data_IF_946688083863
#
_entry.id   IF_946688083863
#
_cell.length_a   1.000
_cell.length_b   1.000
_cell.length_c   1.000
_cell.angle_alpha   90.00
_cell.angle_beta   90.00
_cell.angle_gamma   90.00
#
_symmetry.space_group_name_H-M   'P 1'
#
loop_
_entity.id
_entity.type
_entity.pdbx_description
1 polymer ?
#
# COMPACT_ATOMS: atom_id res chain seq x y z
N UNK A 1 -5.57 -89.38 -7.16
CA UNK A 1 -7.11 -88.30 -6.86
C UNK A 1 -6.04 -87.08 -6.39
N UNK A 2 -6.85 -85.73 -7.61
CA UNK A 2 -6.74 -84.85 -7.91
C UNK A 2 -6.59 -83.67 -6.39
N UNK A 3 -5.89 -83.45 -6.02
CA UNK A 3 -6.13 -82.06 -4.67
C UNK A 3 -6.15 -81.43 -5.61
N UNK A 4 -7.06 -80.25 -5.38
CA UNK A 4 -6.80 -78.71 -6.23
C UNK A 4 -6.21 -77.83 -5.14
N UNK A 5 -4.99 -77.24 -5.21
CA UNK A 5 -4.71 -75.80 -4.57
C UNK A 5 -5.19 -74.52 -4.86
N UNK A 6 -5.92 -74.22 -4.27
CA UNK A 6 -6.95 -72.63 -4.32
C UNK A 6 -5.78 -71.84 -3.85
N UNK A 7 -5.44 -71.14 -4.81
CA UNK A 7 -4.94 -69.67 -4.75
C UNK A 7 -5.67 -68.79 -4.45
N UNK A 8 -5.59 -68.24 -2.94
CA UNK A 8 -6.07 -67.11 -2.58
C UNK A 8 -4.91 -65.77 -2.94
N UNK A 9 -5.75 -64.83 -4.42
CA UNK A 9 -4.89 -64.07 -4.71
C UNK A 9 -5.36 -62.57 -3.26
N UNK A 10 -4.56 -62.28 -2.30
CA UNK A 10 -4.86 -60.73 -1.41
C UNK A 10 -4.63 -60.21 -2.46
N UNK A 11 -5.42 -59.08 -3.64
CA UNK A 11 -5.37 -58.16 -3.73
C UNK A 11 -4.96 -57.22 -2.95
N UNK A 12 -3.54 -56.57 -2.70
CA UNK A 12 -3.39 -54.92 -1.31
C UNK A 12 -3.55 -54.17 -2.76
N UNK A 13 -4.54 -53.64 -2.46
CA UNK A 13 -5.21 -52.48 -3.16
C UNK A 13 -3.76 -51.11 -2.57
N UNK A 14 -2.81 -51.40 -3.60
CA UNK A 14 -1.79 -49.69 -3.14
C UNK A 14 -2.72 -48.89 -3.46
N UNK A 15 -3.52 -47.69 -2.50
CA UNK A 15 -3.62 -46.28 -2.18
C UNK A 15 -2.12 -46.07 -2.33
N UNK A 16 -1.86 -45.24 -3.86
CA UNK A 16 -1.14 -44.53 -4.05
C UNK A 16 -1.26 -42.94 -2.82
N UNK A 17 -0.43 -42.97 -1.88
CA UNK A 17 -0.36 -41.74 -1.20
C UNK A 17 0.58 -41.08 -1.74
N UNK A 18 -0.27 -39.82 -2.46
CA UNK A 18 -0.23 -38.59 -2.68
C UNK A 18 0.67 -37.93 -1.78
N UNK A 19 1.77 -38.01 -1.91
CA UNK A 19 3.01 -37.80 -1.27
C UNK A 19 2.62 -36.00 -1.04
N UNK A 20 2.45 -35.57 0.39
CA UNK A 20 2.56 -34.08 1.20
C UNK A 20 3.39 -33.37 0.64
N UNK A 21 3.58 -31.96 -0.29
CA UNK A 21 4.41 -31.94 -1.34
C UNK A 21 6.13 -31.45 -0.17
N UNK A 22 6.63 -31.76 -1.20
CA UNK A 22 8.20 -31.58 -0.65
C UNK A 22 8.42 -30.34 -0.15
N UNK A 23 8.98 -30.15 0.67
CA UNK A 23 9.18 -29.00 1.20
C UNK A 23 10.30 -28.50 -0.07
N UNK A 24 10.08 -26.80 -0.55
CA UNK A 24 10.76 -26.40 -1.82
C UNK A 24 11.96 -26.49 -1.48
N UNK A 25 13.04 -26.84 -1.86
CA UNK A 25 14.95 -27.21 -1.79
C UNK A 25 15.00 -25.38 -2.59
N UNK A 26 16.07 -25.02 -1.69
CA UNK A 26 16.70 -23.62 -2.39
C UNK A 26 16.95 -23.68 -3.54
N UNK A 27 17.30 -22.74 -4.18
CA UNK A 27 17.96 -22.26 -5.96
C UNK A 27 19.11 -21.36 -5.76
N UNK A 28 20.38 -22.11 -5.49
CA UNK A 28 21.79 -21.42 -5.20
C UNK A 28 21.80 -20.19 -6.00
N UNK A 29 22.44 -19.03 -5.87
CA UNK A 29 22.83 -17.88 -7.31
C UNK A 29 23.74 -18.26 -7.66
N UNK A 30 24.41 -18.38 -9.21
CA UNK A 30 25.38 -18.81 -9.75
C UNK A 30 26.08 -17.40 -10.95
N UNK A 31 25.04 -16.67 -10.69
CA UNK A 31 25.39 -15.36 -11.72
C UNK A 31 24.62 -13.97 -10.60
N UNK A 32 26.06 -12.88 -11.10
CA UNK A 32 25.41 -11.67 -10.60
C UNK A 32 25.84 -10.60 -11.66
N UNK A 33 24.99 -9.87 -12.27
CA UNK A 33 25.51 -8.98 -13.08
C UNK A 33 25.00 -6.98 -12.82
N UNK A 34 26.35 -6.60 -12.03
CA UNK A 34 25.55 -4.95 -11.56
C UNK A 34 26.01 -3.94 -12.53
N UNK A 35 24.93 -3.15 -13.22
CA UNK A 35 25.22 -1.92 -13.69
C UNK A 35 25.53 -0.77 -13.19
N UNK A 36 25.71 0.10 -13.84
CA UNK A 36 26.13 1.80 -12.97
C UNK A 36 25.07 2.16 -12.82
N UNK A 37 23.77 2.25 -13.53
CA UNK A 37 22.56 2.86 -13.11
C UNK A 37 21.55 2.22 -11.77
N UNK A 38 22.64 1.44 -10.92
CA UNK A 38 21.65 0.67 -9.99
C UNK A 38 20.65 -0.41 -10.07
N UNK A 39 20.66 -0.98 -11.28
CA UNK A 39 20.37 -2.44 -11.58
C UNK A 39 20.95 -3.55 -11.50
N UNK A 40 20.98 -4.49 -11.18
CA UNK A 40 21.69 -5.95 -10.79
C UNK A 40 20.89 -6.93 -11.36
N UNK A 41 21.13 -7.78 -12.61
CA UNK A 41 20.65 -8.99 -12.78
C UNK A 41 21.06 -10.26 -11.82
N UNK A 42 20.01 -11.22 -11.57
CA UNK A 42 20.68 -12.50 -10.70
C UNK A 42 20.43 -13.58 -11.48
N UNK A 43 20.83 -14.11 -11.44
CA UNK A 43 20.48 -15.93 -11.85
C UNK A 43 21.37 -17.07 -11.00
N UNK A 44 19.81 -18.07 -10.76
CA UNK A 44 19.69 -18.86 -9.70
C UNK A 44 20.13 -20.03 -10.69
N UNK A 45 21.28 -20.98 -10.60
CA UNK A 45 21.20 -21.98 -11.20
C UNK A 45 21.18 -23.57 -10.53
N UNK A 46 20.99 -24.65 -10.99
CA UNK A 46 20.88 -26.13 -10.28
C UNK A 46 20.45 -26.85 -11.22
N UNK A 47 21.22 -28.36 -10.92
CA UNK A 47 20.84 -29.53 -11.54
C UNK A 47 19.48 -29.77 -10.46
N UNK A 48 18.17 -30.01 -11.21
CA UNK A 48 17.40 -31.53 -10.44
C UNK A 48 17.20 -32.29 -11.10
N UNK A 49 16.60 -33.18 -10.48
CA UNK A 49 16.24 -34.73 -10.85
C UNK A 49 14.64 -34.86 -11.05
N UNK A 50 14.18 -35.00 -12.18
CA UNK A 50 12.42 -35.54 -12.17
C UNK A 50 12.07 -34.24 -12.25
N UNK A 51 10.59 -34.34 -11.66
CA UNK A 51 9.93 -33.43 -10.87
C UNK A 51 9.73 -32.76 -9.73
N UNK A 52 10.12 -31.39 -9.70
CA UNK A 52 10.56 -30.80 -8.34
C UNK A 52 9.89 -29.45 -8.04
N UNK A 53 10.01 -28.93 -7.39
CA UNK A 53 9.79 -27.52 -6.46
C UNK A 53 10.94 -26.65 -6.15
N UNK A 54 11.06 -25.63 -6.22
CA UNK A 54 11.79 -24.53 -5.55
C UNK A 54 11.89 -23.71 -5.09
N UNK A 55 12.22 -23.39 -4.43
CA UNK A 55 11.70 -22.11 -3.67
C UNK A 55 12.98 -20.81 -3.45
N UNK A 56 12.84 -19.07 -4.21
CA UNK A 56 13.50 -18.29 -3.41
C UNK A 56 12.37 -16.89 -2.64
N UNK A 57 13.05 -16.57 -2.10
CA UNK A 57 12.23 -15.59 -1.10
C UNK A 57 12.92 -14.36 -1.36
N UNK A 58 11.63 -13.24 -1.34
CA UNK A 58 12.21 -11.86 -1.86
C UNK A 58 11.29 -10.81 -0.67
N UNK A 59 12.55 -10.08 -0.62
CA UNK A 59 11.96 -8.50 -0.22
C UNK A 59 10.54 -8.18 -0.87
N UNK A 60 9.08 -8.02 -0.40
CA UNK A 60 7.82 -7.77 -1.25
C UNK A 60 8.35 -6.53 -2.02
N UNK A 61 9.46 -5.60 -1.60
CA UNK A 61 9.93 -3.95 -2.35
C UNK A 61 10.33 -4.67 -3.81
N UNK A 62 11.39 -6.15 -3.76
CA UNK A 62 11.42 -6.37 -4.90
C UNK A 62 10.90 -7.23 -5.77
N UNK A 63 9.54 -7.98 -5.34
CA UNK A 63 8.63 -8.39 -6.13
C UNK A 63 7.83 -7.87 -7.30
N UNK A 64 7.80 -6.58 -7.31
CA UNK A 64 7.69 -5.60 -8.57
C UNK A 64 8.62 -6.18 -10.00
N UNK A 65 10.31 -6.02 -9.52
CA UNK A 65 10.77 -5.78 -10.57
C UNK A 65 11.12 -7.56 -10.71
N UNK A 66 10.67 -8.25 -10.18
CA UNK A 66 10.85 -9.67 -10.07
C UNK A 66 9.89 -10.16 -11.50
N UNK A 67 8.26 -9.35 -10.95
CA UNK A 67 7.49 -10.36 -11.99
C UNK A 67 7.70 -9.63 -13.21
N UNK A 68 8.38 -8.24 -13.56
CA UNK A 68 8.76 -7.60 -14.70
C UNK A 68 9.84 -8.39 -15.97
N UNK A 69 11.32 -8.92 -15.11
CA UNK A 69 11.85 -9.29 -15.89
C UNK A 69 12.33 -10.70 -15.56
N UNK A 70 11.44 -11.54 -14.41
CA UNK A 70 11.27 -13.02 -14.33
C UNK A 70 11.72 -13.91 -15.27
N UNK A 71 13.09 -14.32 -15.57
CA UNK A 71 12.81 -15.27 -17.21
C UNK A 71 13.80 -17.12 -15.77
N UNK A 72 12.52 -17.90 -17.01
CA UNK A 72 12.66 -19.43 -15.73
C UNK A 72 12.71 -19.80 -17.00
N UNK A 73 13.77 -20.98 -16.81
CA UNK A 73 14.24 -21.65 -18.36
C UNK A 73 14.84 -22.99 -17.57
N UNK A 74 14.28 -24.67 -18.04
CA UNK A 74 14.45 -25.42 -18.02
C UNK A 74 15.46 -26.02 -19.69
N UNK A 75 16.79 -26.20 -18.78
CA UNK A 75 17.40 -26.70 -20.22
C UNK A 75 17.46 -27.87 -20.61
N UNK A 76 16.99 -28.92 -19.87
CA UNK A 76 17.48 -30.55 -19.88
C UNK A 76 15.89 -30.61 -20.98
N UNK A 77 15.04 -29.80 -21.53
CA UNK A 77 14.00 -30.57 -22.41
C UNK A 77 12.07 -31.27 -21.41
N UNK A 78 12.86 -30.69 -20.20
CA UNK A 78 11.93 -29.91 -19.18
C UNK A 78 10.84 -28.99 -19.51
N UNK A 79 9.76 -28.45 -18.48
CA UNK A 79 8.96 -27.25 -19.07
C UNK A 79 8.68 -26.72 -17.62
N UNK A 80 8.01 -25.25 -17.28
CA UNK A 80 8.00 -24.59 -16.15
C UNK A 80 6.52 -24.99 -16.22
N UNK A 81 6.13 -25.67 -15.45
CA UNK A 81 4.23 -25.86 -15.26
C UNK A 81 3.28 -24.58 -14.23
N UNK A 82 4.75 -24.07 -13.34
CA UNK A 82 4.03 -22.81 -12.30
C UNK A 82 5.11 -22.45 -11.62
N UNK A 83 5.07 -20.90 -11.72
CA UNK A 83 5.20 -20.08 -10.91
C UNK A 83 4.27 -19.45 -9.70
N UNK A 84 4.23 -19.53 -8.07
CA UNK A 84 3.72 -19.44 -7.37
C UNK A 84 3.78 -18.20 -6.69
N UNK A 85 3.33 -17.16 -6.61
CA UNK A 85 3.57 -15.94 -5.67
C UNK A 85 2.39 -15.41 -4.59
N UNK A 86 2.48 -15.06 -3.07
CA UNK A 86 1.38 -14.52 -3.00
C UNK A 86 1.05 -13.55 -3.09
N UNK A 87 -0.42 -13.34 -3.56
CA UNK A 87 -0.82 -11.79 -4.16
C UNK A 87 -0.56 -11.09 -2.63
N UNK A 88 0.06 -9.71 -3.44
CA UNK A 88 -0.28 -8.48 -1.94
C UNK A 88 -1.98 -8.60 -1.87
N UNK A 89 -2.55 -9.19 -1.07
CA UNK A 89 -3.98 -8.77 -0.57
C UNK A 89 -3.47 -7.36 -0.17
N UNK A 90 -4.42 -6.73 -0.45
CA UNK A 90 -3.61 -4.80 0.70
C UNK A 90 -3.89 -5.25 1.71
N UNK A 91 -3.68 -4.89 2.88
CA UNK A 91 -3.81 -4.92 4.05
C UNK A 91 -5.30 -4.21 3.97
N UNK A 92 -5.25 -3.11 3.31
CA UNK A 92 -6.20 -2.12 3.18
C UNK A 92 -7.41 -2.90 2.60
N UNK A 93 -7.28 -3.92 2.01
CA UNK A 93 -8.68 -4.64 1.52
C UNK A 93 -9.44 -5.99 2.93
N UNK A 94 -8.23 -6.09 3.33
CA UNK A 94 -8.58 -6.91 4.82
C UNK A 94 -9.28 -6.07 5.88
N UNK A 95 -8.26 -4.84 5.50
CA UNK A 95 -9.13 -4.03 6.72
C UNK A 95 -10.07 -3.29 6.54
N UNK A 96 -10.70 -2.97 5.02
CA UNK A 96 -11.98 -2.16 4.94
C UNK A 96 -13.21 -3.14 5.39
N UNK A 97 -13.19 -4.22 5.58
CA UNK A 97 -13.70 -5.37 5.91
C UNK A 97 -13.84 -5.45 7.90
N UNK A 98 -13.66 -4.32 8.40
CA UNK A 98 -13.26 -4.25 9.81
C UNK A 98 -13.66 -3.00 10.16
N UNK A 99 -14.38 -3.25 11.40
CA UNK A 99 -15.16 -1.51 11.68
C UNK A 99 -14.44 -0.17 12.43
N UNK A 100 -13.20 -0.49 12.38
CA UNK A 100 -11.95 0.68 13.19
C UNK A 100 -10.67 0.16 11.86
N UNK A 101 -10.47 1.45 11.48
CA UNK A 101 -9.33 1.15 10.56
C UNK A 101 -8.09 1.96 11.50
N UNK A 102 -7.43 1.28 11.21
CA UNK A 102 -5.81 1.04 12.13
C UNK A 102 -5.00 1.20 10.91
N UNK A 103 -5.40 1.49 9.80
CA UNK A 103 -3.64 1.34 8.44
C UNK A 103 -3.22 3.12 8.67
N UNK A 104 -3.41 4.12 9.71
CA UNK A 104 -2.85 5.68 9.48
C UNK A 104 -2.88 5.67 10.98
N UNK A 105 -2.10 4.92 11.12
CA UNK A 105 -1.54 5.17 13.15
C UNK A 105 -2.44 6.13 13.86
N UNK A 106 -3.94 5.50 14.01
CA UNK A 106 -4.78 6.90 14.34
C UNK A 106 -4.33 6.80 16.03
N UNK A 107 -4.67 7.87 16.41
CA UNK A 107 -4.52 8.16 17.81
C UNK A 107 -5.58 8.06 18.98
N UNK A 108 -5.58 7.38 20.17
CA UNK A 108 -6.67 6.78 20.94
C UNK A 108 -7.80 7.40 20.62
N UNK A 109 -7.79 9.10 20.27
CA UNK A 109 -9.27 9.86 20.36
C UNK A 109 -9.36 9.29 19.11
N UNK A 110 -8.76 9.34 18.36
CA UNK A 110 -9.20 8.94 17.06
C UNK A 110 -9.66 7.36 16.78
N UNK A 111 -9.59 6.96 17.35
CA UNK A 111 -9.79 5.52 17.67
C UNK A 111 -11.02 5.07 18.25
N UNK A 112 -11.18 6.08 19.50
CA UNK A 112 -12.36 6.20 20.05
C UNK A 112 -13.42 6.80 19.72
N UNK A 113 -13.48 7.58 18.69
CA UNK A 113 -14.20 8.67 17.95
C UNK A 113 -14.56 7.41 16.58
N UNK A 114 -13.72 6.60 15.92
CA UNK A 114 -14.43 5.46 14.71
C UNK A 114 -15.41 4.44 16.05
N UNK A 115 -15.58 4.12 17.16
CA UNK A 115 -16.05 3.95 18.23
C UNK A 115 -17.70 4.76 18.17
N UNK A 116 -18.16 5.51 17.62
CA UNK A 116 -19.57 6.51 18.58
C UNK A 116 -20.46 5.39 18.15
N UNK A 117 -20.94 5.46 19.13
CA UNK A 117 -22.30 4.70 19.33
C UNK A 117 -22.53 3.22 19.87
N UNK A 118 -20.89 2.97 20.17
CA UNK A 118 -20.44 2.01 21.07
C UNK A 118 -20.67 1.88 22.74
N UNK A 119 -20.74 0.93 22.80
CA UNK A 119 -20.79 0.92 24.34
C UNK A 119 -19.36 0.23 24.84
N UNK A 120 -18.75 1.27 25.63
CA UNK A 120 -17.63 0.77 26.39
C UNK A 120 -17.89 1.13 28.07
N UNK A 121 -17.10 0.95 28.62
CA UNK A 121 -16.52 0.90 30.34
C UNK A 121 -15.43 1.56 30.58
N UNK A 122 -15.23 2.93 30.90
CA UNK A 122 -14.36 3.64 30.95
C UNK A 122 -13.82 3.46 32.77
N UNK A 123 -12.76 2.82 32.80
CA UNK A 123 -11.81 2.88 34.75
C UNK A 123 -11.67 4.22 34.37
N UNK A 124 -12.06 4.72 35.71
CA UNK A 124 -11.75 6.10 36.00
C UNK A 124 -11.03 6.06 37.77
N UNK A 125 -10.66 7.13 38.37
CA UNK A 125 -10.40 6.97 39.65
C UNK A 125 -11.69 7.17 40.53
N UNK A 126 -12.67 7.74 39.88
CA UNK A 126 -14.23 7.83 40.61
C UNK A 126 -14.67 6.78 40.96
N UNK A 127 -14.08 5.24 40.00
CA UNK A 127 -14.85 4.40 39.53
C UNK A 127 -15.01 4.33 38.14
N UNK A 128 -15.98 2.78 37.76
CA UNK A 128 -16.15 2.71 36.26
C UNK A 128 -17.25 2.63 35.93
N UNK A 129 -17.11 3.68 34.32
CA UNK A 129 -18.77 4.17 33.84
C UNK A 129 -18.47 3.43 32.62
N UNK A 130 -19.60 3.02 32.70
CA UNK A 130 -20.64 2.64 31.51
C UNK A 130 -21.25 3.84 30.60
N UNK A 131 -21.21 3.92 29.18
CA UNK A 131 -21.60 4.64 28.43
C UNK A 131 -21.59 4.27 27.21
N UNK A 132 -22.46 4.97 25.99
CA UNK A 132 -22.20 4.75 24.82
C UNK A 132 -21.17 6.01 24.27
N UNK A 133 -20.16 5.83 23.18
CA UNK A 133 -19.60 6.88 22.72
C UNK A 133 -19.99 7.93 22.28
N UNK A 134 -20.39 8.89 22.60
CA UNK A 134 -20.84 10.18 21.68
C UNK A 134 -20.44 10.91 21.17
N UNK A 135 -18.49 11.05 21.08
CA UNK A 135 -18.03 11.92 20.72
C UNK A 135 -16.38 12.04 21.28
N UNK A 136 -15.47 12.17 20.75
CA UNK A 136 -14.13 12.81 21.17
C UNK A 136 -13.66 14.48 20.70
N UNK A 137 -13.40 14.78 21.57
CA UNK A 137 -13.81 16.83 21.68
C UNK A 137 -12.09 17.22 21.91
N UNK A 138 -11.54 18.18 20.65
CA UNK A 138 -10.07 18.68 21.34
C UNK A 138 -10.94 20.36 21.77
N UNK A 139 -10.48 20.45 23.06
CA UNK A 139 -10.90 21.61 23.67
C UNK A 139 -9.39 22.34 24.02
N UNK A 140 -9.37 23.78 23.38
CA UNK A 140 -7.62 24.43 23.66
C UNK A 140 -8.08 25.17 24.91
N UNK A 141 -7.23 24.57 26.06
CA UNK A 141 -7.47 25.42 27.23
C UNK A 141 -5.91 26.30 27.47
N UNK A 142 -6.16 27.73 28.46
CA UNK A 142 -5.29 28.70 28.04
C UNK A 142 -3.94 28.30 29.53
N UNK A 143 -3.26 27.73 28.82
CA UNK A 143 -2.00 27.44 29.68
C UNK A 143 -1.13 28.68 29.72
N UNK A 144 -0.16 28.80 30.89
CA UNK A 144 0.42 30.04 31.27
C UNK A 144 1.40 30.85 30.52
N UNK A 145 1.93 29.70 29.29
CA UNK A 145 2.57 29.71 28.25
C UNK A 145 1.99 29.69 26.44
N UNK A 146 0.92 29.38 26.67
CA UNK A 146 0.19 29.30 25.27
C UNK A 146 -1.19 28.13 25.55
N UNK A 147 -2.24 28.13 24.45
CA UNK A 147 -3.28 27.15 24.37
C UNK A 147 -2.71 25.63 24.62
N UNK A 148 -3.23 25.31 25.46
CA UNK A 148 -2.80 23.63 25.22
C UNK A 148 -4.05 22.88 24.70
N UNK A 149 -4.22 21.86 23.68
CA UNK A 149 -5.15 21.03 23.37
C UNK A 149 -4.99 20.03 24.47
N UNK A 150 -6.21 19.59 24.75
CA UNK A 150 -6.85 18.12 25.78
C UNK A 150 -7.93 17.49 24.59
N UNK A 151 -7.67 16.64 24.95
CA UNK A 151 -8.91 15.65 24.37
C UNK A 151 -9.74 15.28 25.12
N UNK A 152 -10.68 15.22 25.21
CA UNK A 152 -12.10 14.51 26.02
C UNK A 152 -13.46 14.12 25.09
N UNK A 153 -13.45 13.25 26.25
CA UNK A 153 -14.71 12.03 25.76
C UNK A 153 -15.63 11.98 26.32
N UNK A 154 -16.47 12.12 25.29
CA UNK A 154 -18.29 11.92 25.86
C UNK A 154 -19.02 10.84 25.92
N UNK A 155 -19.53 10.75 26.81
CA UNK A 155 -20.30 9.13 27.26
C UNK A 155 -21.61 9.56 27.06
N UNK A 156 -22.53 8.84 26.81
CA UNK A 156 -24.46 8.83 27.17
C UNK A 156 -24.00 7.34 27.85
N UNK A 157 -24.44 7.78 29.36
CA UNK A 157 -24.62 7.18 30.55
C UNK A 157 -26.19 6.76 30.46
N UNK A 158 -26.28 6.02 31.51
CA UNK A 158 -27.62 6.25 32.10
C UNK A 158 -28.02 7.21 32.59
N UNK A 159 -27.85 7.99 33.24
CA UNK A 159 -27.76 9.39 34.25
C UNK A 159 -27.78 10.09 33.30
N UNK A 160 -27.28 10.37 31.76
CA UNK A 160 -27.37 11.35 30.88
C UNK A 160 -26.04 11.63 30.27
N UNK A 161 -25.48 12.53 29.74
CA UNK A 161 -24.07 12.58 28.71
C UNK A 161 -23.26 13.79 29.94
N UNK A 162 -22.15 12.61 29.91
CA UNK A 162 -21.03 13.21 30.81
C UNK A 162 -19.50 13.44 29.78
N UNK A 163 -19.09 14.02 30.33
CA UNK A 163 -17.44 14.31 29.90
C UNK A 163 -17.01 14.51 30.22
N UNK A 164 -15.68 13.86 30.51
CA UNK A 164 -14.51 13.65 31.32
C UNK A 164 -12.95 13.51 30.34
N UNK A 165 -11.67 14.57 30.36
CA UNK A 165 -10.26 14.43 29.74
C UNK A 165 -10.11 12.72 29.45
N UNK A 166 -9.96 12.65 28.30
CA UNK A 166 -9.59 11.26 28.04
C UNK A 166 -8.29 11.20 28.97
N UNK A 167 -7.27 11.95 29.35
CA UNK A 167 -5.97 11.77 30.17
C UNK A 167 -6.37 11.02 31.51
N UNK A 168 -7.54 11.06 31.95
CA UNK A 168 -7.91 10.69 33.52
C UNK A 168 -8.80 9.43 33.57
N UNK A 169 -8.79 8.98 31.95
CA UNK A 169 -8.99 7.64 31.57
C UNK A 169 -7.80 6.56 31.74
N UNK A 170 -8.16 5.35 32.95
CA UNK A 170 -6.82 4.48 32.54
C UNK A 170 -7.26 3.45 31.92
N UNK A 171 -8.47 2.81 31.80
CA UNK A 171 -8.53 1.49 31.00
C UNK A 171 -10.07 2.04 30.19
N UNK A 172 -9.69 0.83 28.78
CA UNK A 172 -11.53 1.60 28.12
C UNK A 172 -11.50 0.29 27.71
N UNK A 173 -12.84 -0.61 27.98
CA UNK A 173 -13.06 -1.94 28.06
C UNK A 173 -14.32 -1.82 26.57
N UNK A 174 -14.06 -2.41 25.58
CA UNK A 174 -14.96 -2.16 24.66
C UNK A 174 -16.47 -2.92 25.03
N UNK A 175 -17.31 -3.31 25.18
CA UNK A 175 -18.42 -3.86 25.65
C UNK A 175 -19.01 -4.67 24.44
N UNK A 176 -19.25 -4.61 23.41
CA UNK A 176 -19.31 -5.43 22.32
C UNK A 176 -18.14 -6.40 22.03
N UNK A 177 -18.69 -7.65 22.46
CA UNK A 177 -17.65 -8.66 22.46
C UNK A 177 -16.82 -8.91 20.93
N UNK A 178 -18.04 -8.62 19.72
CA UNK A 178 -17.61 -8.72 18.45
C UNK A 178 -16.98 -7.37 18.19
N UNK A 179 -17.28 -6.47 18.54
CA UNK A 179 -16.13 -5.30 18.18
C UNK A 179 -15.13 -5.46 18.66
N UNK A 180 -14.98 -6.31 20.01
CA UNK A 180 -13.90 -6.34 20.42
C UNK A 180 -12.98 -7.48 19.96
N UNK A 181 -13.32 -8.40 19.51
CA UNK A 181 -12.87 -9.20 18.74
C UNK A 181 -12.21 -8.88 17.19
N UNK A 182 -13.44 -8.26 16.88
CA UNK A 182 -12.83 -7.53 15.21
C UNK A 182 -11.33 -6.88 15.38
N UNK A 183 -11.44 -5.72 16.65
CA UNK A 183 -10.54 -4.90 17.08
C UNK A 183 -8.80 -5.62 17.40
N UNK A 184 -8.99 -6.95 18.10
CA UNK A 184 -8.42 -7.90 18.10
C UNK A 184 -7.43 -8.91 17.00
N UNK A 185 -8.74 -9.27 16.20
CA UNK A 185 -7.97 -9.76 15.07
C UNK A 185 -7.37 -8.30 13.75
N UNK A 186 -7.97 -7.37 14.27
CA UNK A 186 -6.75 -6.21 13.01
C UNK A 186 -5.63 -5.84 13.73
N UNK A 187 -5.35 -5.95 14.87
CA UNK A 187 -4.05 -5.85 15.86
C UNK A 187 -3.18 -7.02 15.22
N UNK A 188 -3.86 -8.07 15.51
CA UNK A 188 -3.43 -9.51 14.79
C UNK A 188 -2.96 -9.50 13.16
N UNK A 189 -3.42 -8.78 12.40
CA UNK A 189 -3.49 -8.73 10.87
C UNK A 189 -2.27 -7.98 10.88
N UNK A 190 -2.30 -6.63 11.34
CA UNK A 190 -0.87 -5.53 11.34
C UNK A 190 0.34 -6.26 11.65
N UNK A 191 0.04 -7.07 13.10
CA UNK A 191 1.40 -7.55 13.50
C UNK A 191 2.12 -8.75 12.31
N UNK A 192 0.91 -9.78 12.28
CA UNK A 192 1.44 -10.76 10.75
C UNK A 192 1.63 -9.73 9.62
N UNK A 193 1.76 -8.91 9.25
CA UNK A 193 1.92 -7.94 7.52
C UNK A 193 3.41 -7.44 7.97
N UNK A 194 3.62 -7.10 9.37
CA UNK A 194 4.78 -6.52 9.54
C UNK A 194 5.95 -7.44 9.50
N UNK A 195 5.53 -9.05 9.99
CA UNK A 195 6.52 -9.77 10.06
C UNK A 195 6.93 -10.91 8.64
N UNK A 196 5.90 -10.29 8.04
CA UNK A 196 6.33 -10.61 6.08
C UNK A 196 7.28 -9.47 5.52
N UNK A 197 8.15 -9.67 5.22
CA UNK A 197 9.31 -8.47 5.53
C UNK A 197 9.77 -9.39 3.54
N UNK A 198 9.64 -10.86 3.52
CA UNK A 198 10.02 -11.66 2.74
C UNK A 198 8.71 -12.44 2.25
N UNK A 199 8.50 -13.03 0.77
CA UNK A 199 7.63 -13.49 0.31
C UNK A 199 8.14 -14.30 -0.28
N UNK A 200 8.10 -15.90 -0.17
CA UNK A 200 8.42 -16.87 -0.79
C UNK A 200 7.58 -16.85 -2.66
N UNK A 201 8.63 -17.23 -3.73
CA UNK A 201 8.11 -17.54 -4.85
C UNK A 201 8.54 -19.03 -5.37
N UNK A 202 7.66 -19.43 -5.17
CA UNK A 202 7.87 -21.22 -5.76
C UNK A 202 7.99 -21.18 -7.34
N UNK A 203 8.80 -22.43 -7.78
CA UNK A 203 8.70 -22.54 -9.01
C UNK A 203 8.71 -24.30 -9.11
N UNK A 204 7.23 -24.85 -10.36
CA UNK A 204 7.13 -26.22 -10.26
C UNK A 204 8.24 -26.47 -11.79
N UNK A 205 8.85 -27.60 -11.61
CA UNK A 205 9.73 -27.93 -12.86
C UNK A 205 8.93 -29.00 -13.05
N UNK A 206 8.59 -29.67 -14.10
CA UNK A 206 7.82 -30.89 -14.68
C UNK A 206 9.32 -31.28 -15.43
N UNK A 207 9.42 -32.87 -15.84
CA UNK A 207 10.38 -33.44 -16.69
C UNK A 207 10.61 -34.66 -15.76
N UNK A 208 11.46 -35.25 -16.67
CA UNK A 208 12.34 -36.98 -16.64
C UNK A 208 13.69 -36.28 -16.84
N UNK A 209 14.26 -37.30 -15.67
CA UNK A 209 16.30 -37.37 -15.92
C UNK A 209 16.74 -36.37 -14.67
N UNK A 210 17.82 -35.98 -15.03
CA UNK A 210 18.79 -34.99 -14.38
C UNK A 210 18.78 -34.04 -15.10
N UNK A 211 18.81 -32.53 -14.61
CA UNK A 211 18.48 -31.39 -15.86
C UNK A 211 19.18 -29.66 -15.32
N UNK A 212 19.38 -29.53 -15.96
CA UNK A 212 19.57 -27.57 -15.20
C UNK A 212 18.88 -26.93 -15.59
N UNK A 213 18.19 -26.08 -14.38
CA UNK A 213 17.36 -25.15 -14.97
C UNK A 213 17.72 -24.10 -13.88
N UNK A 214 17.36 -22.70 -14.46
CA UNK A 214 17.71 -21.58 -14.11
C UNK A 214 16.45 -20.65 -13.85
N UNK A 215 16.82 -19.91 -13.04
CA UNK A 215 15.98 -18.47 -12.71
C UNK A 215 16.61 -17.02 -12.98
N UNK A 216 16.72 -16.54 -14.20
CA UNK A 216 16.96 -15.13 -13.66
C UNK A 216 16.39 -13.94 -13.84
N UNK A 217 16.65 -12.97 -13.11
CA UNK A 217 15.90 -11.74 -12.69
C UNK A 217 16.61 -10.36 -12.51
N UNK A 218 15.79 -9.11 -12.49
CA UNK A 218 16.52 -7.56 -11.47
C UNK A 218 15.86 -7.31 -10.82
N UNK A 219 16.84 -6.53 -10.08
CA UNK A 219 16.40 -5.95 -8.53
C UNK A 219 16.80 -4.60 -8.84
N UNK A 220 16.58 -3.76 -7.70
CA UNK A 220 17.43 -2.49 -7.78
C UNK A 220 18.69 -2.92 -6.79
N UNK A 221 19.62 -2.15 -7.24
CA UNK A 221 21.25 -2.56 -6.45
C UNK A 221 21.62 -1.30 -6.40
N UNK A 222 22.38 -1.23 -5.15
CA UNK A 222 23.10 -0.01 -4.73
C UNK A 222 24.35 0.23 -6.15
N UNK A 223 24.84 1.31 -6.38
CA UNK A 223 25.71 1.48 -7.54
C UNK A 223 26.96 1.24 -7.18
N UNK A 224 27.80 0.20 -8.34
CA UNK A 224 29.14 -0.08 -8.15
C UNK A 224 29.75 0.95 -8.54
N UNK A 225 31.29 0.98 -8.25
CA UNK A 225 32.03 2.68 -8.22
C UNK A 225 33.54 2.03 -8.39
N UNK A 226 34.17 3.02 -9.30
CA UNK A 226 35.56 2.75 -9.34
C UNK A 226 36.30 3.71 -8.78
N UNK A 227 37.85 2.97 -8.39
CA UNK A 227 38.28 4.16 -7.30
C UNK A 227 39.67 3.33 -8.41
N UNK A 228 40.55 4.45 -8.39
CA UNK A 228 41.71 4.68 -9.43
C UNK A 228 42.69 5.23 -7.90
N UNK A 229 43.85 4.69 -7.98
CA UNK A 229 44.94 5.20 -7.14
C UNK A 229 46.39 4.95 -8.20
N UNK A 230 47.23 5.80 -8.10
CA UNK A 230 48.86 5.98 -8.54
C UNK A 230 49.47 6.00 -8.03
N UNK A 231 50.51 4.79 -7.74
CA UNK A 231 51.56 4.55 -6.80
C UNK A 231 52.73 5.19 -7.68
N UNK A 232 53.26 6.29 -7.38
CA UNK A 232 54.70 6.45 -7.63
C UNK A 232 56.31 6.24 -6.75
N UNK A 233 56.97 5.70 -7.53
CA UNK A 233 58.56 5.36 -6.93
C UNK A 233 59.55 5.81 -7.56
N UNK A 234 60.52 6.63 -6.68
CA UNK A 234 61.26 7.32 -7.40
C UNK A 234 62.34 6.06 -8.29
N UNK A 235 62.68 6.36 -9.69
CA UNK A 235 63.41 5.50 -10.55
C UNK A 235 62.76 4.37 -11.17
N UNK A 236 61.42 4.21 -10.64
CA UNK A 236 60.50 2.88 -10.87
C UNK A 236 59.22 3.03 -11.61
N UNK A 237 59.04 2.39 -12.54
CA UNK A 237 57.39 2.54 -13.57
C UNK A 237 55.80 2.71 -12.09
N UNK A 238 55.63 3.89 -12.42
CA UNK A 238 54.30 4.45 -11.66
C UNK A 238 53.35 3.02 -11.60
N UNK A 239 52.62 2.71 -10.67
CA UNK A 239 51.68 1.45 -10.37
C UNK A 239 50.64 2.25 -10.70
N UNK A 240 49.42 1.79 -11.25
CA UNK A 240 48.30 2.61 -11.25
C UNK A 240 47.43 1.36 -10.86
N UNK A 241 46.34 1.11 -9.74
CA UNK A 241 45.74 0.58 -9.17
C UNK A 241 44.32 0.80 -9.34
N UNK A 242 43.49 -0.37 -10.04
CA UNK A 242 41.88 0.50 -10.04
C UNK A 242 41.33 -1.18 -9.39
N UNK A 243 40.46 -0.26 -8.83
CA UNK A 243 39.13 -1.10 -7.39
C UNK A 243 38.08 -0.63 -7.98
N UNK A 244 37.08 -1.69 -7.99
CA UNK A 244 35.61 -1.80 -8.08
C UNK A 244 34.96 -1.81 -6.40
N UNK A 245 33.89 -1.19 -5.81
CA UNK A 245 33.58 -0.74 -5.11
C UNK A 245 32.07 -1.49 -5.34
N UNK A 246 31.65 -2.71 -4.64
CA UNK A 246 30.53 -3.18 -4.84
C UNK A 246 30.06 -3.28 -3.51
N UNK A 247 28.41 -2.95 -2.77
CA UNK A 247 27.74 -3.12 -2.06
C UNK A 247 26.68 -4.93 -2.10
N UNK A 248 27.09 -5.59 -1.75
CA UNK A 248 25.78 -6.89 -1.60
C UNK A 248 24.70 -6.41 -0.54
N UNK A 249 23.79 -6.07 -1.25
CA UNK A 249 22.33 -5.58 -0.67
C UNK A 249 21.61 -6.83 -0.21
N UNK A 250 21.97 -8.00 -0.91
CA UNK A 250 21.13 -8.77 -0.89
C UNK A 250 21.75 -10.01 0.03
N UNK A 251 20.21 -10.93 0.47
CA UNK A 251 20.80 -12.00 1.67
C UNK A 251 21.32 -12.77 1.33
N UNK A 252 21.30 -13.35 -0.37
CA UNK A 252 21.86 -14.21 -0.56
C UNK A 252 23.93 -14.41 -0.58
N UNK A 253 24.18 -14.79 0.34
CA UNK A 253 25.34 -15.04 0.01
C UNK A 253 26.63 -15.10 -1.26
N UNK A 254 27.27 -14.29 -1.86
CA UNK A 254 28.22 -14.62 -2.79
C UNK A 254 29.19 -15.34 -2.74
N UNK A 255 28.88 -16.40 -2.89
CA UNK A 255 29.81 -17.97 -2.71
C UNK A 255 29.94 -18.34 -4.29
N UNK A 256 31.46 -18.13 -4.84
CA UNK A 256 31.57 -19.36 -5.90
C UNK A 256 30.26 -18.66 -7.16
N UNK A 257 30.39 -17.32 -7.24
CA UNK A 257 29.28 -16.80 -8.75
C UNK A 257 30.31 -16.23 -9.55
N UNK A 258 29.63 -16.20 -10.64
CA UNK A 258 30.27 -15.52 -12.08
C UNK A 258 29.73 -13.92 -11.70
N UNK A 259 30.64 -13.00 -11.24
CA UNK A 259 30.68 -11.63 -11.37
C UNK A 259 30.84 -11.06 -12.66
N UNK A 260 30.21 -9.79 -13.02
CA UNK A 260 30.18 -9.41 -14.04
C UNK A 260 29.72 -7.44 -13.89
N UNK A 261 30.82 -6.40 -14.31
CA UNK A 261 30.19 -4.77 -13.87
C UNK A 261 29.95 -4.38 -15.51
N UNK A 262 28.96 -3.67 -15.53
CA UNK A 262 28.36 -3.34 -16.76
C UNK A 262 28.55 -1.72 -16.67
N UNK A 263 29.37 -1.27 -17.24
CA UNK A 263 28.83 0.58 -17.43
C UNK A 263 28.24 0.94 -18.27
N UNK A 264 26.95 0.27 -18.39
CA UNK A 264 26.04 -0.04 -19.58
C UNK A 264 24.78 0.86 -18.68
N UNK A 265 23.56 1.76 -19.65
CA UNK A 265 22.98 2.46 -19.22
C UNK A 265 21.64 1.77 -19.82
N UNK A 266 21.32 0.48 -19.27
CA UNK A 266 19.67 -0.22 -19.48
C UNK A 266 18.58 1.20 -19.27
N UNK A 267 17.17 0.98 -20.48
CA UNK A 267 16.60 1.57 -19.92
C UNK A 267 15.40 1.21 -18.31
N UNK A 268 15.41 2.32 -17.63
CA UNK A 268 14.97 1.85 -16.17
C UNK A 268 13.36 2.58 -16.19
N UNK A 269 12.64 1.40 -15.66
CA UNK A 269 11.25 2.48 -15.41
C UNK A 269 10.42 1.59 -14.14
N UNK A 270 9.47 2.54 -13.30
CA UNK A 270 8.69 2.08 -12.22
C UNK A 270 7.66 1.50 -13.17
N UNK A 271 7.11 0.56 -12.82
CA UNK A 271 5.77 0.07 -12.97
C UNK A 271 5.10 -0.94 -12.12
N UNK A 272 4.33 -0.97 -11.37
CA UNK A 272 3.73 -1.55 -10.27
C UNK A 272 2.78 -2.83 -11.28
N UNK A 273 3.20 -3.79 -11.20
CA UNK A 273 2.67 -4.93 -11.72
C UNK A 273 2.53 -6.45 -10.61
N UNK A 274 2.90 -5.54 -9.47
CA UNK A 274 2.28 -6.46 -8.01
C UNK A 274 1.06 -6.36 -7.53
N UNK A 275 0.30 -4.89 -7.62
CA UNK A 275 -1.42 -4.57 -7.44
C UNK A 275 -1.98 -5.22 -8.28
N UNK A 276 -3.15 -5.74 -7.29
CA UNK A 276 -4.59 -5.91 -8.25
C UNK A 276 -4.64 -4.10 -8.75
N UNK A 277 -4.76 -4.22 -10.04
CA UNK A 277 -5.74 -3.32 -11.03
C UNK A 277 -6.87 -3.40 -10.98
N UNK A 278 -8.00 -2.85 -10.44
CA UNK A 278 -9.32 -2.89 -10.71
C UNK A 278 -9.88 -1.64 -11.36
N UNK A 279 -10.67 -2.16 -12.62
CA UNK A 279 -11.10 -1.49 -13.14
C UNK A 279 -12.62 -0.81 -12.93
N UNK A 280 -13.08 0.68 -12.80
CA UNK A 280 -14.33 0.95 -11.84
C UNK A 280 -15.18 0.93 -13.42
N UNK A 281 -16.12 0.06 -12.93
CA UNK A 281 -17.89 -0.03 -13.86
C UNK A 281 -18.26 1.22 -14.18
N UNK A 282 -18.58 1.69 -15.24
CA UNK A 282 -19.83 2.87 -15.01
C UNK A 282 -21.18 1.80 -15.07
N UNK A 283 -21.43 2.41 -13.88
CA UNK A 283 -23.14 2.26 -13.50
C UNK A 283 -24.04 2.62 -14.49
N UNK A 284 -24.73 1.98 -15.33
CA UNK A 284 -25.67 2.22 -16.19
C UNK A 284 -26.85 2.25 -15.09
N UNK A 285 -27.99 3.77 -14.83
CA UNK A 285 -28.94 3.46 -14.12
C UNK A 285 -30.41 2.72 -15.37
N UNK A 286 -30.65 1.77 -14.51
CA UNK A 286 -32.23 1.38 -15.65
C UNK A 286 -32.73 2.76 -15.80
N UNK A 287 -33.53 2.29 -17.55
CA UNK A 287 -33.74 3.66 -17.67
C UNK A 287 -35.48 3.33 -17.07
N UNK A 288 -36.44 3.39 -16.09
CA UNK A 288 -37.46 3.67 -15.67
C UNK A 288 -38.26 4.63 -16.41
N UNK A 289 -39.62 3.81 -17.09
CA UNK A 289 -40.28 4.92 -17.82
C UNK A 289 -41.21 5.50 -16.22
N UNK A 290 -41.54 6.86 -16.86
CA UNK A 290 -42.09 7.35 -15.16
C UNK A 290 -43.22 6.91 -15.29
N UNK A 291 -43.91 6.10 -15.45
CA UNK A 291 -45.26 5.08 -15.49
C UNK A 291 -44.82 4.44 -14.13
N UNK A 292 -43.73 3.82 -13.32
CA UNK A 292 -42.88 3.42 -12.88
C UNK A 292 -41.89 3.82 -11.64
N UNK A 293 -42.45 5.31 -11.62
CA UNK A 293 -41.86 6.20 -10.78
C UNK A 293 -42.27 5.89 -9.35
N UNK A 294 -41.32 4.64 -8.38
CA UNK A 294 -41.65 4.65 -7.32
C UNK A 294 -41.78 5.21 -6.31
N UNK A 295 -42.56 6.02 -5.42
CA UNK A 295 -43.01 6.81 -4.97
C UNK A 295 -41.68 6.66 -3.82
N UNK A 296 -40.60 7.69 -3.82
CA UNK A 296 -39.38 7.12 -2.96
C UNK A 296 -40.19 7.95 -1.46
N UNK A 297 -40.52 6.95 -0.60
CA UNK A 297 -40.19 7.30 1.05
C UNK A 297 -39.54 8.11 1.03
N UNK A 298 -39.40 9.65 1.21
CA UNK A 298 -38.05 10.11 1.73
C UNK A 298 -37.97 9.87 3.39
N UNK A 299 -36.68 8.92 3.63
CA UNK A 299 -36.49 9.45 4.82
C UNK A 299 -36.21 10.26 5.40
N UNK A 300 -37.12 11.50 6.01
CA UNK A 300 -36.75 12.65 6.51
C UNK A 300 -35.84 12.31 7.73
N UNK A 301 -34.59 12.57 7.03
CA UNK A 301 -33.40 13.57 8.17
C UNK A 301 -32.30 14.14 7.17
N UNK A 302 -32.53 15.17 6.71
CA UNK A 302 -31.10 15.88 6.69
C UNK A 302 -29.98 15.69 6.05
N UNK A 303 -29.84 16.01 4.49
CA UNK A 303 -28.80 16.31 4.08
C UNK A 303 -28.80 18.02 3.46
N UNK A 304 -28.52 18.78 4.31
CA UNK A 304 -28.32 20.21 4.19
C UNK A 304 -26.44 20.43 3.77
N UNK A 305 -26.04 19.97 2.56
CA UNK A 305 -24.93 20.13 2.18
C UNK A 305 -24.90 20.64 0.56
N UNK A 306 -25.70 21.73 0.39
CA UNK A 306 -26.06 21.94 -0.93
C UNK A 306 -25.55 23.42 -0.47
N UNK A 307 -24.19 24.26 -1.09
CA UNK A 307 -23.85 25.31 -1.42
C UNK A 307 -24.78 26.16 -2.64
N UNK A 308 -25.52 26.40 -1.86
CA UNK A 308 -26.50 27.48 -2.97
C UNK A 308 -26.19 28.77 -2.94
N UNK A 309 -25.55 29.21 -3.51
CA UNK A 309 -25.37 30.12 -4.38
C UNK A 309 -26.90 31.46 -4.78
N UNK A 310 -26.38 32.44 -3.62
CA UNK A 310 -27.67 33.41 -3.29
C UNK A 310 -27.30 34.40 -4.41
N UNK A 311 -27.88 34.67 -5.53
CA UNK A 311 -28.15 35.81 -6.34
C UNK A 311 -28.37 37.09 -5.48
N UNK A 312 -27.67 37.70 -5.12
CA UNK A 312 -27.77 39.30 -4.02
C UNK A 312 -29.08 39.88 -5.34
N UNK A 313 -30.29 40.19 -5.02
CA UNK A 313 -31.36 40.66 -5.31
C UNK A 313 -30.52 42.43 -4.67
N UNK A 314 -30.44 43.17 -5.22
CA UNK A 314 -30.40 44.55 -4.80
C UNK A 314 -31.70 45.14 -4.26
N UNK A 315 -31.35 45.31 -3.15
CA UNK A 315 -32.26 46.33 -1.60
C UNK A 315 -31.96 47.14 -1.72
N UNK A 316 -31.73 48.29 -2.51
CA UNK A 316 -31.35 49.69 -1.82
C UNK A 316 -32.12 50.68 -0.50
N UNK A 317 -30.70 50.38 0.55
CA UNK A 317 -31.62 50.94 1.96
C UNK A 317 -30.97 52.27 2.01
N UNK A 318 -31.66 53.92 2.59
CA UNK A 318 -30.78 54.64 2.64
C UNK A 318 -30.39 54.63 4.15
N UNK A 319 -28.48 55.06 4.23
CA UNK A 319 -28.39 54.82 5.17
C UNK A 319 -28.34 56.15 5.92
N UNK A 320 -29.27 55.82 7.14
CA UNK A 320 -29.24 56.92 8.59
C UNK A 320 -28.56 56.55 9.43
N UNK A 321 -27.45 58.20 9.63
CA UNK A 321 -26.68 58.82 10.44
C UNK A 321 -26.83 59.05 11.61
N UNK A 322 -26.13 58.26 12.82
CA UNK A 322 -25.80 58.37 13.93
C UNK A 322 -24.63 57.89 14.88
N UNK A 323 -24.31 58.29 15.92
CA UNK A 323 -23.21 58.96 15.71
C UNK A 323 -21.93 58.57 17.58
N UNK A 324 -20.97 59.01 17.21
CA UNK A 324 -19.74 59.57 17.91
C UNK A 324 -19.28 58.73 19.03
N UNK A 325 -17.90 58.19 18.54
CA UNK A 325 -17.29 58.41 19.42
C UNK A 325 -15.58 57.61 18.93
N UNK A 326 -14.63 58.18 19.02
CA UNK A 326 -13.46 59.26 19.75
C UNK A 326 -12.38 58.16 20.10
N UNK A 327 -11.23 58.57 19.07
CA UNK A 327 -9.43 58.50 20.27
C UNK A 327 -9.13 57.34 19.08
N UNK A 328 -7.97 57.86 18.82
CA UNK A 328 -7.28 56.70 18.62
C UNK A 328 -5.82 57.13 17.01
N UNK A 329 -4.56 57.71 17.51
CA UNK A 329 -3.82 58.52 16.99
C UNK A 329 -2.52 57.13 16.70
N UNK A 330 -2.21 56.86 15.79
CA UNK A 330 -0.83 56.59 15.31
C UNK A 330 -0.34 56.02 13.85
N UNK A 331 0.47 56.63 12.96
CA UNK A 331 1.20 56.15 12.10
C UNK A 331 1.03 56.39 10.87
N UNK A 332 1.72 57.42 10.09
CA UNK A 332 2.16 57.65 8.66
C UNK A 332 4.08 57.17 8.77
N UNK A 333 3.29 56.28 7.65
CA UNK A 333 4.81 55.72 7.17
C UNK A 333 4.20 54.37 6.00
N UNK A 334 4.47 54.22 5.10
CA UNK A 334 5.27 54.44 3.61
C UNK A 334 4.88 54.01 2.58
N UNK A 335 5.42 54.08 1.81
CA UNK A 335 5.77 53.55 0.12
C UNK A 335 4.93 53.64 -0.47
N UNK A 336 4.96 54.56 -1.39
CA UNK A 336 4.78 54.11 -3.08
C UNK A 336 5.65 52.87 -3.74
N UNK A 337 4.86 52.29 -4.18
CA UNK A 337 5.07 52.51 -5.64
C UNK A 337 4.63 50.99 -6.71
N UNK A 338 3.91 51.31 -7.95
CA UNK A 338 4.14 50.68 -9.04
C UNK A 338 2.31 49.54 -9.13
N UNK A 339 1.16 49.87 -10.03
CA UNK A 339 1.61 50.64 -11.52
C UNK A 339 0.36 50.04 -12.24
N UNK A 340 0.17 50.99 -12.88
CA UNK A 340 -1.33 50.37 -14.09
C UNK A 340 -0.88 49.43 -15.13
N UNK A 341 -1.87 49.05 -15.52
CA UNK A 341 -2.02 48.22 -16.22
C UNK A 341 -3.42 47.88 -16.95
N UNK A 342 -4.15 48.61 -17.18
CA UNK A 342 -5.12 48.59 -18.09
C UNK A 342 -5.02 47.93 -19.43
N UNK A 343 -6.39 47.43 -20.12
CA UNK A 343 -6.79 47.23 -21.33
C UNK A 343 -6.48 45.92 -22.13
N UNK A 344 -6.98 44.65 -22.00
CA UNK A 344 -8.31 44.85 -22.94
C UNK A 344 -9.15 43.87 -23.63
N UNK A 345 -9.98 43.44 -23.66
CA UNK A 345 -10.84 41.96 -24.39
C UNK A 345 -11.40 42.42 -25.79
N UNK A 346 -11.17 41.70 -26.31
CA UNK A 346 -12.33 41.25 -27.99
C UNK A 346 -11.57 39.49 -28.32
N UNK A 347 -12.54 38.90 -28.44
CA UNK A 347 -13.88 38.87 -28.99
C UNK A 347 -14.09 38.09 -30.32
N UNK A 348 -14.93 36.38 -30.52
CA UNK A 348 -15.73 36.34 -30.93
C UNK A 348 -15.11 35.85 -32.52
N UNK A 349 -15.65 34.38 -33.27
CA UNK A 349 -15.37 33.81 -34.07
C UNK A 349 -15.02 32.46 -33.95
N UNK A 350 -15.62 31.61 -34.24
CA UNK A 350 -17.01 30.94 -34.86
C UNK A 350 -16.74 30.57 -36.33
N UNK A 351 -16.22 29.40 -36.79
CA UNK A 351 -16.43 28.87 -38.26
C UNK A 351 -16.30 27.39 -38.38
N UNK A 352 -18.11 26.33 -38.52
CA UNK A 352 -17.47 25.55 -39.08
C UNK A 352 -17.26 25.23 -40.34
N UNK A 353 -17.82 24.01 -40.98
CA UNK A 353 -17.62 23.71 -42.34
C UNK A 353 -16.83 22.18 -42.65
N UNK A 354 -17.40 21.28 -42.26
CA UNK A 354 -18.82 20.59 -43.94
C UNK A 354 -17.66 20.06 -45.19
N UNK A 355 -17.47 18.67 -45.08
CA UNK A 355 -17.51 17.67 -46.19
C UNK A 355 -17.28 17.70 -47.38
N UNK A 356 -16.71 16.75 -47.72
CA UNK A 356 -17.00 16.12 -49.83
C UNK A 356 -15.45 16.41 -50.29
N UNK A 357 -15.16 15.62 -50.70
CA UNK A 357 -15.74 14.11 -51.61
C UNK A 357 -14.77 13.89 -53.13
N UNK A 358 -14.39 12.66 -53.12
CA UNK A 358 -13.95 12.19 -54.31
C UNK A 358 -12.79 12.30 -55.53
N UNK A 359 -12.27 11.39 -55.72
CA UNK A 359 -11.48 11.21 -57.31
C UNK A 359 -10.28 10.51 -56.64
N UNK A 360 -9.58 9.54 -57.55
CA UNK A 360 -9.31 8.99 -58.55
C UNK A 360 -9.57 7.37 -58.11
#
# INVERSE_FOLDING_TARGET
MRHVVVCIAVLSCWLAASSPGAEPQDLPLSKVVLFDVGVGYFEHAVEIKGTEQRELRFDVRDINDLLKSMVVQDAGGGHVEAVVYPSQHPLSERMKALSIDLTTEPTLGEIINQMRGERVVVATKDGPLEGAVVAVELKYQAGGTGAVAREHLGLLTETGLRSMALDAVDEIRIADERLNGQFRDALRLLAENRKVEKKPVTFRFVGDGARQVRVGYIRQTPLWKTTYRLVLNDGEPALLQGWAIIENSADDAWQDIGLTLASGRPVTFEMDLYRTLLADRQRIAPSVPESIASRVHSPALGDLDSRATVPAIGLNVPQAAGPGAGGGMGGMAGGAFGGGGMVGGYGGGGFGGAMGGAGN
#
